data_IF_131431518453
#
_entry.id   IF_131431518453
#
_cell.length_a   1.000
_cell.length_b   1.000
_cell.length_c   1.000
_cell.angle_alpha   90.00
_cell.angle_beta   90.00
_cell.angle_gamma   90.00
#
_symmetry.space_group_name_H-M   'P 1'
#
loop_
_entity.id
_entity.type
_entity.pdbx_description
1 polymer ?
#
# COMPACT_ATOMS: atom_id res chain seq x y z
N UNK A 1 23.60 -9.94 -6.64
CA UNK A 1 23.66 -11.61 -7.45
C UNK A 1 22.27 -11.21 -7.85
N UNK A 2 21.85 -11.08 -8.86
CA UNK A 2 20.14 -11.69 -9.31
C UNK A 2 19.84 -12.88 -9.16
N UNK A 3 19.43 -13.17 -8.04
CA UNK A 3 18.42 -15.04 -7.71
C UNK A 3 18.34 -15.20 -9.31
N UNK A 4 18.79 -16.56 -9.52
CA UNK A 4 18.29 -17.55 -10.73
C UNK A 4 17.43 -18.02 -10.95
N UNK A 5 17.18 -18.71 -11.98
CA UNK A 5 15.58 -19.24 -12.00
C UNK A 5 15.14 -20.02 -9.93
N UNK A 6 14.34 -19.23 -9.85
CA UNK A 6 13.27 -19.94 -8.88
C UNK A 6 12.51 -20.94 -9.40
N UNK A 7 12.93 -22.30 -8.20
CA UNK A 7 12.04 -23.38 -8.72
C UNK A 7 11.16 -23.30 -7.69
N UNK A 8 9.96 -23.53 -7.71
CA UNK A 8 9.28 -24.29 -7.26
C UNK A 8 8.53 -25.57 -6.65
N UNK A 9 8.00 -26.30 -6.06
CA UNK A 9 7.38 -27.62 -6.10
C UNK A 9 5.61 -27.05 -6.42
N UNK A 10 4.99 -27.86 -7.12
CA UNK A 10 3.66 -27.68 -6.86
C UNK A 10 3.00 -26.88 -5.79
N UNK A 11 3.47 -27.70 -4.91
CA UNK A 11 2.71 -27.88 -3.91
C UNK A 11 3.20 -26.24 -3.08
N UNK A 12 4.73 -25.97 -3.00
CA UNK A 12 4.79 -24.84 -3.00
C UNK A 12 4.38 -23.26 -3.25
N UNK A 13 3.88 -23.75 -4.42
CA UNK A 13 3.57 -22.90 -5.42
C UNK A 13 1.46 -22.55 -4.98
N UNK A 14 0.99 -23.85 -5.18
CA UNK A 14 -0.13 -24.14 -4.58
C UNK A 14 -0.41 -22.87 -3.38
N UNK A 15 0.66 -23.47 -2.34
CA UNK A 15 0.56 -22.77 -1.03
C UNK A 15 0.64 -21.28 -1.51
N UNK A 16 1.13 -20.65 -1.84
CA UNK A 16 1.21 -19.68 -1.72
C UNK A 16 0.03 -18.45 -2.98
N UNK A 17 -0.26 -19.67 -3.82
CA UNK A 17 -1.91 -18.94 -4.83
C UNK A 17 -2.49 -18.74 -3.78
N UNK A 18 -2.94 -19.61 -2.94
CA UNK A 18 -3.99 -19.78 -1.86
C UNK A 18 -4.04 -19.94 -0.30
N UNK A 19 -2.76 -18.60 -0.35
CA UNK A 19 -2.50 -18.01 1.24
C UNK A 19 -3.92 -16.91 1.98
N UNK A 20 -4.16 -17.55 2.74
CA UNK A 20 -5.37 -16.86 3.34
C UNK A 20 -4.85 -15.69 4.14
N UNK A 21 -3.44 -15.11 4.36
CA UNK A 21 -3.22 -14.11 5.39
C UNK A 21 -3.59 -14.44 6.98
N UNK A 22 -3.79 -15.74 7.50
CA UNK A 22 -4.47 -15.55 8.58
C UNK A 22 -3.33 -15.67 9.77
N UNK A 23 -2.06 -16.29 9.12
CA UNK A 23 -0.76 -16.66 10.08
C UNK A 23 -0.61 -17.95 9.99
N UNK A 24 -1.40 -18.91 8.90
CA UNK A 24 -1.29 -20.36 9.26
C UNK A 24 -0.28 -20.91 7.63
N UNK A 25 -0.75 -19.56 6.33
CA UNK A 25 -0.38 -19.76 5.02
C UNK A 25 1.29 -19.65 5.06
N UNK A 26 2.06 -19.84 3.85
CA UNK A 26 3.31 -19.28 3.40
C UNK A 26 3.54 -18.36 4.14
N UNK A 27 2.64 -16.93 3.81
CA UNK A 27 3.14 -15.24 4.42
C UNK A 27 3.02 -15.22 5.74
N UNK A 28 4.43 -14.85 6.34
CA UNK A 28 4.76 -14.53 7.47
C UNK A 28 4.75 -12.86 8.08
N UNK A 29 4.20 -12.59 8.86
CA UNK A 29 4.33 -10.72 9.01
C UNK A 29 4.76 -10.47 10.50
N UNK A 30 5.74 -9.99 10.32
CA UNK A 30 6.51 -10.04 11.70
C UNK A 30 5.41 -8.52 12.25
N UNK A 31 5.19 -8.60 13.38
CA UNK A 31 4.07 -7.22 14.13
C UNK A 31 4.88 -6.72 15.21
N UNK A 32 6.19 -7.05 14.95
CA UNK A 32 7.32 -6.75 16.30
C UNK A 32 8.11 -5.79 15.57
N UNK A 33 7.63 -5.34 14.98
CA UNK A 33 8.73 -3.91 14.10
C UNK A 33 8.80 -2.67 14.57
N UNK A 34 9.30 -1.96 15.60
CA UNK A 34 9.08 -0.74 16.22
C UNK A 34 9.06 -0.16 15.64
N UNK A 35 8.00 1.23 16.12
CA UNK A 35 7.82 2.42 15.54
C UNK A 35 8.97 3.20 15.16
N UNK A 36 10.39 3.05 15.65
CA UNK A 36 11.43 3.83 14.83
C UNK A 36 11.56 3.17 13.63
N UNK A 37 11.48 2.21 12.80
CA UNK A 37 12.00 1.40 11.84
C UNK A 37 10.83 1.57 10.90
N UNK A 38 9.41 2.36 11.41
CA UNK A 38 8.33 2.21 10.59
C UNK A 38 8.39 4.19 9.83
N UNK A 39 8.89 4.62 11.11
CA UNK A 39 9.09 6.63 10.77
C UNK A 39 9.05 6.61 9.08
N UNK A 40 9.96 5.85 8.24
CA UNK A 40 10.42 6.08 7.05
C UNK A 40 8.85 5.64 5.92
N UNK A 41 8.18 4.80 6.63
CA UNK A 41 6.85 4.29 5.88
C UNK A 41 5.91 5.43 5.72
N UNK A 42 4.98 5.69 4.44
CA UNK A 42 4.18 6.59 4.49
C UNK A 42 2.93 5.83 5.59
N UNK A 43 2.52 4.83 5.90
CA UNK A 43 1.57 4.64 6.00
C UNK A 43 0.93 4.33 7.60
N UNK A 44 2.02 4.49 7.62
CA UNK A 44 1.65 4.37 9.89
C UNK A 44 1.72 5.23 10.60
N UNK A 45 2.92 5.99 10.20
CA UNK A 45 3.19 7.82 10.61
C UNK A 45 1.77 8.66 10.73
N UNK A 46 1.01 8.65 9.75
CA UNK A 46 0.06 9.02 8.55
C UNK A 46 -1.50 8.53 8.93
N UNK A 47 -1.39 7.25 9.35
CA UNK A 47 -2.41 6.79 9.82
C UNK A 47 -2.72 7.25 11.56
N UNK A 48 -1.81 7.30 12.15
CA UNK A 48 -1.41 7.87 13.58
C UNK A 48 -2.11 8.99 13.43
N UNK A 49 -1.54 9.83 12.93
CA UNK A 49 -2.31 11.20 12.80
C UNK A 49 -4.10 11.62 13.19
N UNK A 50 -4.09 10.72 11.48
CA UNK A 50 -6.04 10.68 11.17
C UNK A 50 -6.33 10.18 12.57
N UNK A 51 -5.88 8.36 13.27
CA UNK A 51 -6.12 8.53 14.24
C UNK A 51 -6.54 9.06 15.73
N UNK A 52 -5.44 9.96 16.02
CA UNK A 52 -5.48 10.87 16.94
C UNK A 52 -6.72 11.47 16.52
N UNK A 53 -6.80 12.37 15.57
CA UNK A 53 -7.58 13.43 15.07
C UNK A 53 -9.16 12.54 15.93
N UNK A 54 -9.34 11.46 15.23
CA UNK A 54 -10.69 10.40 15.88
C UNK A 54 -11.34 9.76 17.14
N UNK A 55 -9.70 10.05 18.33
CA UNK A 55 -9.53 9.46 19.40
C UNK A 55 -10.61 9.59 20.11
N UNK A 56 -11.18 11.24 20.72
CA UNK A 56 -11.76 12.18 20.69
C UNK A 56 -13.22 11.63 20.39
N UNK A 57 -13.70 12.83 20.12
CA UNK A 57 -15.18 13.20 19.26
C UNK A 57 -15.66 12.47 17.90
N UNK A 58 -14.42 11.55 17.56
CA UNK A 58 -14.34 11.59 16.20
C UNK A 58 -14.60 12.76 15.13
N UNK A 59 -14.32 12.44 13.82
CA UNK A 59 -14.60 13.17 12.70
C UNK A 59 -15.86 13.70 11.90
N UNK A 60 -16.85 14.86 11.46
CA UNK A 60 -17.20 14.88 11.44
C UNK A 60 -17.64 14.29 9.39
N UNK A 61 -18.40 13.91 9.30
CA UNK A 61 -18.44 13.76 8.10
C UNK A 61 -20.07 14.36 7.19
N UNK A 62 -19.65 14.30 5.91
CA UNK A 62 -20.39 15.06 4.63
C UNK A 62 -21.54 13.80 4.59
N UNK A 63 -22.61 14.19 3.92
CA UNK A 63 -23.53 13.76 3.59
C UNK A 63 -23.05 12.68 2.41
N UNK A 64 -22.20 12.81 1.80
CA UNK A 64 -21.69 11.74 1.06
C UNK A 64 -20.84 10.38 1.61
N UNK A 65 -20.64 10.75 3.27
CA UNK A 65 -19.71 10.18 3.80
C UNK A 65 -18.09 10.32 4.04
N UNK A 66 -17.93 11.54 3.35
CA UNK A 66 -16.47 11.70 3.11
C UNK A 66 -16.52 13.00 4.31
N UNK A 67 -15.05 12.87 5.34
CA UNK A 67 -14.37 13.77 5.84
C UNK A 67 -14.35 15.31 5.72
N UNK A 68 -15.43 16.06 6.44
CA UNK A 68 -15.15 17.61 6.22
C UNK A 68 -13.81 18.13 5.42
N UNK A 69 -13.84 19.57 5.10
CA UNK A 69 -12.95 19.81 4.73
C UNK A 69 -11.75 20.34 5.62
N UNK A 70 -12.38 21.12 6.39
CA UNK A 70 -11.67 21.46 7.40
C UNK A 70 -10.50 20.73 8.42
N UNK A 71 -10.92 19.40 8.51
CA UNK A 71 -10.32 18.69 8.75
C UNK A 71 -9.31 17.96 7.58
N UNK A 72 -9.61 18.01 6.21
CA UNK A 72 -8.76 17.55 4.88
C UNK A 72 -7.56 18.41 4.58
N UNK A 73 -7.97 19.92 5.34
CA UNK A 73 -6.84 20.61 5.03
C UNK A 73 -6.12 20.84 5.85
N UNK A 74 -6.29 20.55 7.02
CA UNK A 74 -5.69 20.46 8.27
C UNK A 74 -4.59 19.42 7.98
N UNK A 75 -4.55 18.03 7.08
CA UNK A 75 -4.41 16.59 7.41
C UNK A 75 -3.23 16.95 6.37
N UNK A 76 -3.94 17.82 5.09
CA UNK A 76 -2.63 17.61 4.09
C UNK A 76 -0.97 18.72 4.86
N UNK A 77 -0.96 19.18 5.27
CA UNK A 77 -0.27 19.82 5.99
C UNK A 77 0.76 18.83 6.83
N UNK A 78 -0.05 18.40 7.17
CA UNK A 78 0.62 17.30 8.30
C UNK A 78 1.14 16.12 7.86
N UNK A 79 0.75 15.69 6.67
CA UNK A 79 1.02 14.11 6.37
C UNK A 79 2.49 14.12 5.24
N UNK A 80 2.98 13.26 5.65
CA UNK A 80 4.22 13.11 4.64
C UNK A 80 4.16 11.71 4.23
N UNK A 81 3.60 12.06 2.66
CA UNK A 81 3.38 10.73 2.13
C UNK A 81 3.97 10.53 0.83
N UNK A 82 4.90 9.66 -0.05
CA UNK A 82 5.70 9.72 -0.67
C UNK A 82 5.08 9.65 -2.55
N UNK A 83 5.20 10.77 -2.99
CA UNK A 83 4.31 11.74 -4.15
C UNK A 83 3.30 12.19 -4.23
N UNK A 84 3.26 12.30 -2.40
CA UNK A 84 1.97 13.48 -2.67
C UNK A 84 2.73 14.87 -1.45
N UNK A 85 3.26 15.87 -2.19
CA UNK A 85 3.78 16.78 -1.55
C UNK A 85 2.57 17.95 -1.72
N UNK A 86 2.69 18.09 -0.36
CA UNK A 86 1.75 19.33 0.03
C UNK A 86 1.84 20.60 -0.47
N UNK A 87 2.79 21.21 -1.10
CA UNK A 87 2.82 22.01 -1.97
C UNK A 87 2.64 22.62 -3.01
N UNK A 88 2.84 20.83 -3.97
CA UNK A 88 2.12 20.91 -5.16
C UNK A 88 0.58 20.28 -5.30
N UNK A 89 -0.13 19.65 -4.21
CA UNK A 89 -0.97 19.83 -3.80
C UNK A 89 -2.35 20.72 -3.95
N UNK A 90 -1.64 21.97 -2.84
CA UNK A 90 -1.88 23.38 -2.85
C UNK A 90 -1.92 24.39 -3.99
N UNK A 91 -0.65 23.93 -5.37
CA UNK A 91 -0.62 24.72 -5.96
C UNK A 91 -1.60 24.12 -7.35
N UNK A 92 -2.45 23.12 -6.98
CA UNK A 92 -3.21 22.50 -8.01
C UNK A 92 -4.45 22.54 -7.68
N UNK A 93 -4.55 22.86 -6.09
CA UNK A 93 -6.08 23.16 -5.69
C UNK A 93 -6.26 24.20 -5.29
N UNK A 94 -7.27 25.21 -5.52
CA UNK A 94 -7.70 26.50 -4.11
C UNK A 94 -8.80 25.49 -3.31
N UNK A 95 -9.29 24.66 -3.59
CA UNK A 95 -10.16 23.94 -2.58
C UNK A 95 -10.21 22.05 -2.40
N UNK A 96 -9.26 21.76 -1.25
CA UNK A 96 -9.48 20.49 -1.27
C UNK A 96 -10.46 19.20 -0.36
N UNK A 97 -11.24 18.83 -0.90
CA UNK A 97 -11.90 17.88 -0.33
C UNK A 97 -11.28 16.02 -0.63
N UNK A 98 -11.69 15.13 0.37
CA UNK A 98 -11.12 14.42 0.97
C UNK A 98 -11.09 13.33 -0.70
N UNK A 99 -11.48 12.91 -1.56
CA UNK A 99 -11.10 12.54 -3.02
C UNK A 99 -10.01 13.03 -3.48
N UNK A 100 -9.81 14.56 -3.24
CA UNK A 100 -8.26 15.10 -4.03
C UNK A 100 -7.25 14.57 -3.17
N UNK A 101 -7.67 14.37 -2.21
CA UNK A 101 -6.47 13.99 -0.98
C UNK A 101 -6.28 12.57 -0.92
N UNK A 102 -5.90 11.78 -2.06
CA UNK A 102 -5.81 10.10 -2.46
C UNK A 102 -4.89 9.42 -1.17
N UNK A 103 -4.18 10.28 0.02
CA UNK A 103 -3.58 9.70 0.92
C UNK A 103 -4.42 9.09 2.29
N UNK A 104 -5.35 10.51 2.48
CA UNK A 104 -6.37 10.40 3.33
C UNK A 104 -7.89 9.77 3.29
N UNK A 105 -8.04 9.70 1.40
CA UNK A 105 -9.06 8.94 0.99
C UNK A 105 -8.50 7.49 1.43
N UNK A 106 -7.57 7.01 1.01
CA UNK A 106 -7.03 5.53 1.22
C UNK A 106 -6.75 5.14 2.58
N UNK A 107 -6.49 6.18 3.54
CA UNK A 107 -6.55 5.88 5.29
C UNK A 107 -7.72 5.59 5.55
N UNK A 108 -8.67 6.28 5.81
CA UNK A 108 -10.25 6.51 5.56
C UNK A 108 -10.45 5.14 5.59
N UNK A 109 -10.53 4.83 3.96
CA UNK A 109 -11.13 3.53 3.12
C UNK A 109 -10.16 1.85 4.33
N UNK A 110 -9.06 2.22 4.70
CA UNK A 110 -8.62 1.04 4.97
C UNK A 110 -9.20 0.93 6.44
N UNK A 111 -8.82 1.81 7.46
CA UNK A 111 -9.14 2.03 8.53
C UNK A 111 -10.67 1.10 9.00
N UNK A 112 -11.87 1.75 7.80
CA UNK A 112 -12.93 1.23 8.37
C UNK A 112 -13.21 -0.15 7.59
N UNK A 113 -12.19 -0.60 6.36
CA UNK A 113 -12.22 -2.09 6.10
C UNK A 113 -11.38 -3.30 6.70
N UNK A 114 -10.65 -2.50 7.62
CA UNK A 114 -9.94 -3.17 8.35
C UNK A 114 -10.59 -3.28 10.29
N UNK A 115 -11.72 -2.61 10.31
CA UNK A 115 -12.70 -2.33 11.51
C UNK A 115 -11.82 -1.17 12.50
N UNK A 116 -10.91 -1.08 12.09
CA UNK A 116 -10.19 0.53 13.36
C UNK A 116 -10.94 1.26 13.23
N UNK A 117 -11.60 1.85 12.42
CA UNK A 117 -12.47 2.93 12.19
C UNK A 117 -14.06 2.40 11.59
N UNK A 118 -15.10 3.17 12.52
CA UNK A 118 -16.77 2.89 12.23
C UNK A 118 -17.47 4.24 11.82
N UNK A 119 -18.52 4.63 11.13
CA UNK A 119 -19.43 5.46 11.15
C UNK A 119 -20.30 5.29 12.08
N UNK A 120 -20.73 6.34 13.04
CA UNK A 120 -21.50 6.31 14.17
C UNK A 120 -22.16 7.92 14.06
N UNK A 121 -23.18 8.33 14.12
CA UNK A 121 -24.13 9.07 13.55
C UNK A 121 -23.71 10.54 12.61
N UNK A 122 -23.35 10.19 11.60
CA UNK A 122 -22.11 11.38 10.56
C UNK A 122 -21.48 11.17 11.39
N UNK A 123 -20.22 10.50 12.67
CA UNK A 123 -18.83 10.74 12.60
C UNK A 123 -18.31 9.63 12.29
N UNK A 124 -16.61 9.68 11.66
CA UNK A 124 -16.00 8.53 11.61
C UNK A 124 -15.46 8.57 13.56
N UNK A 125 -15.40 7.48 13.64
CA UNK A 125 -14.92 7.32 15.25
C UNK A 125 -13.99 6.13 15.12
N UNK A 126 -13.24 5.86 16.15
CA UNK A 126 -11.90 4.77 16.27
C UNK A 126 -13.20 3.89 17.02
N UNK A 127 -12.80 2.47 16.53
CA UNK A 127 -13.16 1.33 17.33
C UNK A 127 -12.37 0.88 18.72
N UNK A 128 -12.81 0.31 19.01
CA UNK A 128 -11.88 -0.26 20.47
C UNK A 128 -10.59 -0.75 20.02
N UNK A 129 -10.42 -1.43 19.11
CA UNK A 129 -9.77 -2.22 18.30
C UNK A 129 -8.38 -0.71 17.67
N UNK A 130 -9.18 -0.08 17.09
CA UNK A 130 -8.45 1.07 17.10
C UNK A 130 -7.51 2.17 18.09
N UNK A 131 -8.54 2.05 18.88
CA UNK A 131 -7.99 2.89 20.12
C UNK A 131 -6.76 1.92 21.03
N UNK A 132 -6.85 0.57 20.75
CA UNK A 132 -6.14 0.14 21.26
C UNK A 132 -4.49 -0.31 20.41
N UNK A 133 -4.60 0.36 19.05
CA UNK A 133 -3.52 0.40 17.89
C UNK A 133 -2.71 1.16 17.59
N UNK A 134 -3.24 2.11 18.54
CA UNK A 134 -2.46 3.95 18.74
C UNK A 134 -1.44 4.21 19.61
N UNK A 135 -1.41 2.71 20.62
CA UNK A 135 -0.31 2.60 21.70
C UNK A 135 0.87 2.62 20.27
N UNK A 136 2.40 2.63 20.98
CA UNK A 136 3.88 2.92 20.17
C UNK A 136 4.43 1.76 19.92
N UNK A 137 3.96 1.04 20.96
CA UNK A 137 4.63 -0.64 21.03
C UNK A 137 3.22 -1.44 19.92
N UNK A 138 2.16 -0.48 19.55
CA UNK A 138 1.18 -1.62 19.18
C UNK A 138 1.30 -0.81 17.49
N UNK A 139 2.63 -0.39 16.82
CA UNK A 139 2.81 0.11 15.49
C UNK A 139 3.30 -1.08 14.70
N UNK A 140 3.75 -2.33 15.00
CA UNK A 140 4.18 -3.00 14.12
C UNK A 140 2.86 -3.83 13.76
N UNK A 141 1.72 -3.77 14.98
CA UNK A 141 0.85 -4.48 14.80
C UNK A 141 -0.07 -3.78 13.93
N UNK A 142 -0.24 -2.64 13.83
CA UNK A 142 -0.84 -1.46 13.25
C UNK A 142 -0.63 -1.75 11.58
N UNK A 143 0.63 -1.78 11.20
CA UNK A 143 1.37 -1.76 10.15
C UNK A 143 1.33 -2.83 9.48
N UNK A 144 0.79 -4.09 10.14
CA UNK A 144 0.36 -5.36 9.73
C UNK A 144 -0.57 -5.87 9.47
N UNK A 145 -1.35 -5.15 10.02
CA UNK A 145 -3.34 -4.75 10.01
C UNK A 145 -3.70 -4.23 8.94
N UNK A 146 -3.05 -3.21 8.65
CA UNK A 146 -3.23 -1.99 7.45
C UNK A 146 -2.46 -2.73 6.39
N UNK A 147 -1.29 -3.48 5.89
CA UNK A 147 -1.22 -3.73 5.11
C UNK A 147 -1.81 -5.30 4.63
N UNK A 148 -2.39 -6.37 5.53
CA UNK A 148 -3.28 -6.91 5.51
C UNK A 148 -4.64 -6.71 5.01
N UNK A 149 -4.92 -5.91 5.48
CA UNK A 149 -6.05 -5.28 5.14
C UNK A 149 -6.25 -4.32 3.55
N UNK A 150 -4.65 -4.07 3.55
CA UNK A 150 -4.92 -3.53 1.66
C UNK A 150 -4.89 -4.76 0.42
N UNK A 151 -4.50 -5.51 0.74
CA UNK A 151 -3.86 -6.77 0.06
C UNK A 151 -5.37 -7.99 0.07
N UNK A 152 -5.84 -8.02 1.58
CA UNK A 152 -7.17 -8.71 1.71
C UNK A 152 -8.46 -8.22 1.28
N UNK A 153 -8.62 -7.07 1.62
CA UNK A 153 -10.01 -6.92 1.69
C UNK A 153 -9.93 -5.22 0.69
N UNK A 154 -9.18 -4.38 0.68
CA UNK A 154 -8.95 -3.33 -0.34
C UNK A 154 -8.85 -3.80 -1.54
N UNK A 155 -9.43 -2.72 -2.65
CA UNK A 155 -9.10 -3.34 -3.61
C UNK A 155 -8.19 -2.36 -4.12
N UNK A 156 -7.01 -2.55 -4.46
CA UNK A 156 -5.97 -2.23 -5.02
C UNK A 156 -5.97 -0.70 -6.52
N UNK A 157 -6.68 -1.54 -6.80
CA UNK A 157 -7.38 -0.99 -8.58
C UNK A 157 -8.26 0.05 -8.40
N UNK A 158 -8.91 0.53 -7.12
CA UNK A 158 -9.85 1.27 -6.55
C UNK A 158 -9.43 2.35 -6.66
N UNK A 159 -7.94 3.01 -6.65
CA UNK A 159 -7.36 4.45 -6.80
C UNK A 159 -6.19 4.25 -7.97
N UNK A 160 -6.70 3.44 -8.94
CA UNK A 160 -6.06 3.66 -10.30
C UNK A 160 -7.28 3.81 -11.57
N UNK A 161 -7.29 4.57 -12.76
CA UNK A 161 -7.67 4.34 -13.80
C UNK A 161 -7.46 3.88 -14.90
N UNK A 162 -6.71 2.48 -14.52
CA UNK A 162 -5.90 1.89 -15.76
C UNK A 162 -7.00 1.14 -16.04
N UNK A 163 -8.61 1.08 -15.92
CA UNK A 163 -9.16 0.45 -16.55
C UNK A 163 -9.28 -1.04 -16.85
N UNK A 164 -8.11 -1.70 -16.42
CA UNK A 164 -7.27 -2.96 -16.52
C UNK A 164 -8.21 -3.75 -15.40
N UNK A 165 -9.21 -5.27 -15.64
CA UNK A 165 -9.32 -5.90 -14.23
C UNK A 165 -8.39 -5.91 -13.07
N UNK A 166 -8.64 -6.35 -12.06
CA UNK A 166 -7.76 -6.44 -10.51
C UNK A 166 -7.01 -8.34 -11.17
N UNK A 167 -6.55 -8.33 -11.21
CA UNK A 167 -5.43 -9.62 -11.63
C UNK A 167 -4.29 -10.05 -10.80
N UNK A 168 -3.72 -9.18 -9.81
CA UNK A 168 -2.65 -9.07 -8.77
C UNK A 168 -2.79 -9.71 -7.56
N UNK A 169 -4.11 -9.77 -7.30
CA UNK A 169 -5.07 -9.74 -5.79
C UNK A 169 -4.85 -11.46 -5.69
N UNK A 170 -5.00 -12.51 -6.45
CA UNK A 170 -5.01 -13.60 -6.27
C UNK A 170 -3.57 -14.46 -6.61
N UNK A 171 -2.63 -13.63 -6.80
CA UNK A 171 -1.49 -14.09 -6.45
C UNK A 171 -0.07 -12.96 -5.83
N UNK A 172 -1.16 -12.67 -5.11
CA UNK A 172 -0.23 -10.82 -4.12
C UNK A 172 1.06 -11.71 -3.55
N UNK A 173 0.73 -13.12 -2.70
CA UNK A 173 1.54 -13.73 -1.93
C UNK A 173 2.72 -14.23 -2.69
N UNK A 174 2.60 -14.68 -4.05
CA UNK A 174 3.37 -15.28 -4.77
C UNK A 174 4.50 -14.05 -5.55
N UNK A 175 3.78 -12.50 -5.65
CA UNK A 175 4.44 -11.55 -6.08
C UNK A 175 5.25 -10.88 -5.11
N UNK A 176 5.41 -11.38 -3.59
CA UNK A 176 5.77 -10.69 -2.34
C UNK A 176 6.92 -11.49 -2.50
N UNK A 177 6.79 -12.75 -2.76
CA UNK A 177 7.64 -13.66 -2.53
C UNK A 177 8.92 -13.32 -3.31
N UNK A 178 8.29 -13.24 -4.75
CA UNK A 178 9.39 -13.32 -5.91
C UNK A 178 10.25 -11.63 -5.97
N UNK A 179 9.32 -10.55 -5.53
CA UNK A 179 9.89 -9.33 -5.02
C UNK A 179 11.10 -9.63 -3.82
N UNK A 180 11.09 -9.97 -2.99
CA UNK A 180 11.78 -10.45 -2.30
C UNK A 180 13.37 -11.39 -2.57
N UNK A 181 12.88 -12.03 -3.59
CA UNK A 181 14.10 -12.77 -4.75
C UNK A 181 14.91 -11.50 -5.72
N UNK A 182 14.20 -10.96 -6.07
CA UNK A 182 14.16 -9.85 -7.61
C UNK A 182 14.45 -8.79 -7.23
N UNK A 183 14.38 -8.21 -6.42
CA UNK A 183 14.65 -6.93 -5.90
C UNK A 183 15.63 -6.27 -5.31
N UNK A 184 16.53 -7.30 -4.58
CA UNK A 184 17.73 -6.79 -3.98
C UNK A 184 18.63 -5.77 -4.71
N UNK A 185 18.23 -5.25 -5.83
CA UNK A 185 19.33 -4.75 -6.52
C UNK A 185 18.07 -3.64 -7.40
N UNK A 186 18.71 -2.42 -7.82
CA UNK A 186 17.28 -1.46 -8.78
C UNK A 186 17.10 -2.25 -10.03
N UNK A 187 15.67 -2.49 -10.36
CA UNK A 187 14.89 -3.31 -11.25
C UNK A 187 13.70 -2.28 -11.59
N UNK A 188 14.12 -2.09 -13.15
CA UNK A 188 12.83 -1.53 -14.20
C UNK A 188 11.55 -1.94 -13.37
N UNK A 189 10.23 -1.45 -13.34
CA UNK A 189 8.77 -2.02 -13.61
C UNK A 189 8.96 -3.28 -13.98
N UNK A 190 8.87 -2.82 -15.67
CA UNK A 190 8.27 -4.02 -16.51
C UNK A 190 8.94 -5.20 -15.99
N UNK A 191 10.54 -5.19 -16.27
CA UNK A 191 11.63 -6.31 -15.91
C UNK A 191 11.00 -7.05 -14.19
N UNK A 192 10.93 -6.28 -13.79
CA UNK A 192 10.17 -6.62 -12.03
C UNK A 192 9.17 -7.59 -12.52
N UNK A 193 7.87 -6.56 -12.93
CA UNK A 193 6.63 -7.62 -13.27
C UNK A 193 6.74 -9.27 -13.94
N UNK A 194 7.30 -8.96 -15.22
CA UNK A 194 7.35 -10.34 -15.44
C UNK A 194 8.23 -11.38 -15.05
N UNK A 195 9.07 -11.07 -14.12
CA UNK A 195 9.61 -11.69 -13.34
C UNK A 195 9.16 -12.28 -11.89
N UNK A 196 8.02 -11.46 -11.61
CA UNK A 196 7.25 -11.78 -10.25
C UNK A 196 5.17 -12.33 -10.48
N UNK A 197 5.20 -11.91 -11.64
CA UNK A 197 4.06 -11.70 -12.17
C UNK A 197 3.65 -13.33 -12.92
N UNK A 198 2.78 -13.93 -12.36
CA UNK A 198 2.35 -15.20 -13.70
C UNK A 198 1.28 -14.26 -14.74
N UNK A 199 1.61 -14.92 -15.83
CA UNK A 199 0.42 -14.66 -17.26
C UNK A 199 -1.05 -14.33 -16.72
N UNK A 200 -1.54 -13.44 -17.29
CA UNK A 200 -3.08 -13.50 -17.22
C UNK A 200 -3.64 -12.92 -18.69
N UNK A 201 -4.92 -13.45 -18.73
CA UNK A 201 -5.64 -13.02 -20.20
C UNK A 201 -5.75 -11.37 -20.40
N UNK A 202 -6.22 -10.42 -19.35
CA UNK A 202 -6.40 -9.11 -19.43
C UNK A 202 -5.22 -8.75 -20.11
N UNK A 203 -3.93 -9.08 -18.88
CA UNK A 203 -2.42 -8.83 -19.23
C UNK A 203 -1.91 -8.38 -20.72
N UNK A 204 -2.45 -9.81 -20.85
CA UNK A 204 -2.08 -10.35 -22.32
C UNK A 204 -2.99 -9.74 -23.76
N UNK A 205 -4.39 -9.55 -23.25
CA UNK A 205 -4.97 -8.81 -24.08
C UNK A 205 -5.39 -7.20 -24.26
N UNK A 206 -4.55 -6.41 -22.99
CA UNK A 206 -4.35 -5.37 -23.18
C UNK A 206 -4.27 -4.71 -24.47
N UNK A 207 -5.38 -3.39 -25.03
CA UNK A 207 -5.01 -3.14 -25.89
C UNK A 207 -3.85 -1.88 -25.51
N UNK A 208 -3.42 -1.79 -24.72
CA UNK A 208 -2.10 -0.64 -24.90
C UNK A 208 -0.88 -1.87 -24.37
N UNK A 209 -0.25 -1.72 -24.64
CA UNK A 209 1.09 -2.40 -24.11
C UNK A 209 1.86 -2.34 -22.59
N UNK A 210 1.85 -0.84 -22.78
CA UNK A 210 2.15 -0.46 -21.28
C UNK A 210 1.30 -0.44 -19.93
N UNK A 211 -0.06 -0.80 -20.13
CA UNK A 211 -1.22 -0.69 -19.00
C UNK A 211 -1.17 -1.44 -18.26
N UNK A 212 -0.94 -2.80 -18.73
CA UNK A 212 -0.29 -3.74 -17.59
C UNK A 212 0.76 -3.40 -16.42
N UNK A 213 1.83 -2.60 -16.79
CA UNK A 213 3.44 -2.10 -16.05
C UNK A 213 2.76 -1.27 -15.25
N UNK A 214 2.05 -0.06 -15.52
CA UNK A 214 1.19 1.12 -15.33
C UNK A 214 0.09 0.50 -14.17
N UNK A 215 -0.42 -0.71 -14.72
CA UNK A 215 -1.19 -1.26 -13.04
C UNK A 215 -0.43 -1.65 -12.37
N UNK A 216 0.51 -2.73 -12.71
CA UNK A 216 1.82 -3.13 -11.47
C UNK A 216 2.19 -2.04 -10.65
N UNK A 217 2.31 -0.79 -11.45
CA UNK A 217 3.19 -0.05 -10.88
C UNK A 217 2.01 0.72 -9.72
N UNK A 218 0.75 0.96 -10.09
CA UNK A 218 -0.19 1.35 -8.83
C UNK A 218 -0.65 0.06 -7.96
N UNK A 219 -0.93 -0.51 -8.69
CA UNK A 219 -1.78 -1.75 -7.67
C UNK A 219 -0.79 -2.50 -6.99
N UNK A 220 0.64 -2.33 -7.15
CA UNK A 220 1.62 -3.47 -6.19
C UNK A 220 2.32 -2.26 -5.72
N UNK A 221 3.50 -1.99 -6.57
CA UNK A 221 4.97 -1.47 -6.53
C UNK A 221 4.48 0.10 -5.38
N UNK A 222 3.54 0.76 -5.78
CA UNK A 222 3.07 2.31 -5.01
C UNK A 222 2.32 2.05 -3.34
N UNK A 223 1.48 0.42 -3.10
CA UNK A 223 1.32 0.22 -1.87
C UNK A 223 2.77 -0.07 -1.15
N UNK A 224 3.76 -0.80 -2.10
CA UNK A 224 4.81 -1.81 -1.31
C UNK A 224 5.41 -0.57 -0.51
N UNK A 225 5.33 0.74 -1.56
CA UNK A 225 6.41 1.93 -1.19
C UNK A 225 5.56 2.90 -0.07
N UNK A 226 4.06 2.74 -0.07
CA UNK A 226 3.66 3.27 0.87
C UNK A 226 3.72 2.85 2.54
N UNK A 227 4.03 1.33 2.20
CA UNK A 227 4.38 0.82 2.98
C UNK A 227 5.94 0.55 3.82
N UNK A 228 6.50 1.26 2.93
CA UNK A 228 7.97 1.17 3.45
C UNK A 228 9.01 0.26 2.97
N UNK A 229 8.15 -0.65 2.16
CA UNK A 229 8.80 -1.87 1.99
C UNK A 229 9.44 -2.04 0.25
N UNK A 230 9.37 -0.78 -0.42
CA UNK A 230 9.93 -0.55 -1.47
C UNK A 230 10.69 1.33 -1.67
N UNK A 231 11.43 1.09 -2.36
CA UNK A 231 11.93 2.31 -3.02
C UNK A 231 12.05 2.49 -4.21
N UNK A 232 12.12 3.56 -4.66
CA UNK A 232 11.99 4.08 -5.82
C UNK A 232 12.84 5.12 -6.47
N UNK A 233 13.53 5.11 -7.78
CA UNK A 233 14.40 6.09 -7.74
C UNK A 233 14.08 6.51 -9.70
N UNK A 234 14.30 7.63 -10.57
CA UNK A 234 14.39 7.34 -11.74
C UNK A 234 15.39 7.03 -11.78
N UNK A 235 15.57 6.43 -13.58
CA UNK A 235 16.62 6.11 -14.45
C UNK A 235 17.71 6.74 -14.47
N UNK A 236 17.30 8.24 -14.77
CA UNK A 236 18.23 9.53 -14.97
C UNK A 236 17.79 10.45 -14.49
N UNK A 237 18.98 11.36 -14.36
CA UNK A 237 18.46 12.41 -13.05
C UNK A 237 17.72 13.88 -14.31
N UNK A 238 16.71 13.54 -15.03
CA UNK A 238 16.28 14.15 -15.90
C UNK A 238 14.71 14.36 -15.88
N UNK A 239 13.95 15.86 -15.83
CA UNK A 239 12.42 15.52 -16.05
C UNK A 239 11.79 14.67 -17.22
N UNK A 240 12.04 13.47 -17.67
CA UNK A 240 11.85 12.97 -18.97
C UNK A 240 11.03 11.63 -17.69
N UNK A 241 9.55 11.58 -18.25
CA UNK A 241 8.51 11.29 -17.14
C UNK A 241 8.38 9.73 -17.83
N UNK A 242 8.65 9.61 -18.93
CA UNK A 242 8.92 8.25 -19.93
C UNK A 242 10.04 7.45 -19.31
N UNK A 243 11.04 8.21 -19.08
CA UNK A 243 12.20 7.08 -18.11
C UNK A 243 11.36 6.01 -17.33
N UNK A 244 12.17 4.81 -17.70
CA UNK A 244 11.74 3.51 -16.43
C UNK A 244 11.85 4.09 -14.61
N UNK A 245 10.92 3.80 -13.87
CA UNK A 245 11.32 4.02 -13.09
C UNK A 245 11.68 3.04 -12.17
N UNK A 246 12.97 3.12 -11.22
CA UNK A 246 13.48 1.91 -10.81
C UNK A 246 13.26 1.64 -9.18
N UNK A 247 12.86 0.35 -8.82
CA UNK A 247 12.88 -0.03 -7.93
C UNK A 247 13.85 -1.00 -6.85
N UNK A 248 13.39 -0.64 -6.06
CA UNK A 248 14.36 -2.06 -4.98
C UNK A 248 13.75 -2.09 -3.57
N UNK A 249 13.88 -3.05 -3.01
CA UNK A 249 13.68 -3.52 -1.62
C UNK A 249 14.39 -2.67 -0.53
N UNK A 250 13.50 -2.37 0.47
CA UNK A 250 13.90 -1.73 1.47
C UNK A 250 14.54 -2.85 2.81
N UNK A 251 15.64 -2.32 3.62
CA UNK A 251 15.66 -3.60 5.03
C UNK A 251 14.55 -3.55 5.61
N UNK A 252 13.17 -2.96 5.67
CA UNK A 252 12.07 -2.90 6.34
C UNK A 252 11.41 -3.54 5.70
N UNK A 253 11.61 -4.41 4.42
CA UNK A 253 10.75 -5.52 3.80
C UNK A 253 11.14 -7.02 4.42
N UNK A 254 12.76 -6.88 4.52
CA UNK A 254 13.07 -8.80 5.22
C UNK A 254 12.80 -8.63 6.98
N UNK A 255 12.66 -7.28 6.95
CA UNK A 255 11.92 -7.40 8.32
C UNK A 255 10.99 -7.59 8.74
N UNK A 256 10.24 -7.28 8.25
CA UNK A 256 8.20 -7.42 8.08
C UNK A 256 7.65 -8.61 7.20
N UNK A 257 8.54 -8.93 6.68
CA UNK A 257 8.17 -10.18 5.79
C UNK A 257 9.04 -10.99 5.58
N UNK A 258 8.40 -12.51 5.99
CA UNK A 258 9.12 -13.76 6.01
C UNK A 258 8.23 -14.58 5.33
N UNK A 259 8.83 -16.14 4.40
CA UNK A 259 8.29 -17.03 3.89
C UNK A 259 8.37 -18.48 4.46
N UNK A 260 7.63 -19.36 5.29
CA UNK A 260 7.35 -20.75 5.53
C UNK A 260 7.15 -21.19 4.12
N UNK A 261 8.01 -21.63 2.92
CA UNK A 261 7.54 -22.82 2.23
C UNK A 261 7.87 -23.84 2.03
#
# INVERSE_FOLDING_TARGET
MSAGIVTFTEQQANALIHDEWDGTGPVRLDQTVPLADLLASSVVPNARILMAELEGAGAKLTAKGNLNRKLVESLVDRFQWVDYDPARIWEMNKVINEPDFTPLHYLHIVLKLGGLARTEKGLLKLTKKGKAMLADDAAGTLQVHLFRTTFTRFNPAYLDRNGLEEFFGWQISLILYLIGQFADDWRPADALMRSVTLPSEEALKSEMPDRPVWAFESRVLRYLRWFGLLERKDAAANDDWRQPKLYRKTPLYDRMLSFVL
#
